data_IF_202857971250
#
_entry.id   IF_202857971250
#
_cell.length_a   1.000
_cell.length_b   1.000
_cell.length_c   1.000
_cell.angle_alpha   90.00
_cell.angle_beta   90.00
_cell.angle_gamma   90.00
#
_symmetry.space_group_name_H-M   'P 1'
#
loop_
_entity.id
_entity.type
_entity.pdbx_description
1 polymer ?
#
# COMPACT_ATOMS: atom_id res chain seq x y z
N UNK A 1 14.36 -13.99 -15.98
CA UNK A 1 13.30 -14.41 -16.20
C UNK A 1 12.59 -15.19 -15.03
N UNK A 2 12.93 -16.44 -14.38
CA UNK A 2 12.53 -16.45 -12.77
C UNK A 2 12.07 -15.71 -12.06
N UNK A 3 12.52 -14.84 -11.54
CA UNK A 3 12.89 -13.49 -10.28
C UNK A 3 11.34 -12.29 -10.29
N UNK A 4 11.48 -12.19 -12.31
CA UNK A 4 10.35 -11.88 -12.23
C UNK A 4 9.11 -12.16 -12.23
N UNK A 5 8.87 -13.41 -12.41
CA UNK A 5 7.70 -14.21 -12.04
C UNK A 5 7.37 -14.58 -10.88
N UNK A 6 8.17 -14.39 -10.32
CA UNK A 6 7.86 -14.60 -8.90
C UNK A 6 7.66 -13.60 -8.16
N UNK A 7 8.01 -12.02 -8.45
CA UNK A 7 7.47 -10.83 -8.13
C UNK A 7 5.97 -10.72 -8.77
N UNK A 8 5.71 -11.01 -9.88
CA UNK A 8 4.35 -11.14 -10.15
C UNK A 8 3.66 -12.01 -9.34
N UNK A 9 4.09 -13.42 -8.97
CA UNK A 9 3.07 -13.98 -7.87
C UNK A 9 2.80 -13.51 -6.88
N UNK A 10 3.51 -12.92 -6.66
CA UNK A 10 3.95 -11.88 -5.27
C UNK A 10 2.55 -10.85 -5.22
N UNK A 11 2.68 -9.81 -6.89
CA UNK A 11 2.07 -9.04 -6.73
C UNK A 11 0.24 -9.39 -7.02
N UNK A 12 0.38 -10.74 -7.68
CA UNK A 12 -0.62 -10.77 -7.68
C UNK A 12 -1.73 -11.33 -6.40
N UNK A 13 -1.12 -12.56 -5.15
CA UNK A 13 -1.50 -12.72 -3.97
C UNK A 13 -1.69 -11.55 -3.21
N UNK A 14 -0.70 -10.50 -3.00
CA UNK A 14 -1.15 -9.04 -1.93
C UNK A 14 -2.41 -8.45 -2.87
N UNK A 15 -2.63 -8.48 -4.24
CA UNK A 15 -3.61 -7.62 -5.09
C UNK A 15 -4.97 -8.68 -4.48
N UNK A 16 -5.24 -9.97 -4.68
CA UNK A 16 -6.11 -10.38 -3.71
C UNK A 16 -6.24 -10.01 -2.69
N UNK A 17 -5.47 -9.22 -2.16
CA UNK A 17 -5.66 -8.89 -0.50
C UNK A 17 -6.72 -7.48 -0.57
N UNK A 18 -5.61 -6.74 -1.18
CA UNK A 18 -6.09 -5.37 -1.61
C UNK A 18 -7.53 -5.44 -2.29
N UNK A 19 -8.21 -6.19 -3.34
CA UNK A 19 -9.14 -6.46 -4.29
C UNK A 19 -10.35 -6.76 -3.04
N UNK A 20 -9.66 -7.41 -1.77
CA UNK A 20 -10.74 -7.96 -0.14
C UNK A 20 -11.24 -6.75 0.83
N UNK A 21 -10.10 -5.97 0.65
CA UNK A 21 -9.62 -5.48 2.09
C UNK A 21 -9.97 -3.63 1.32
N UNK A 22 -9.43 -3.37 0.66
CA UNK A 22 -9.07 -2.49 -0.46
C UNK A 22 -8.23 -1.28 0.39
N UNK A 23 -7.56 -2.06 0.70
CA UNK A 23 -5.71 -1.79 1.01
C UNK A 23 -4.51 -2.79 0.90
N UNK A 24 -2.89 -2.38 1.24
CA UNK A 24 -2.61 -3.64 1.78
C UNK A 24 -1.80 -3.64 0.82
N UNK A 25 -2.12 -4.08 -0.87
CA UNK A 25 -1.03 -4.74 -1.59
C UNK A 25 0.46 -4.00 -1.66
N UNK A 26 0.79 -2.97 -1.57
CA UNK A 26 1.51 -1.87 -1.59
C UNK A 26 3.11 -2.24 -0.28
N UNK A 27 2.23 -1.99 0.75
CA UNK A 27 2.74 -2.78 2.40
C UNK A 27 3.15 -3.82 1.95
N UNK A 28 2.73 -5.04 1.29
CA UNK A 28 3.12 -6.23 1.39
C UNK A 28 3.92 -6.78 0.25
N UNK A 29 4.02 -5.81 -0.92
CA UNK A 29 4.41 -6.13 -2.12
C UNK A 29 5.92 -5.67 -2.19
N UNK A 30 6.01 -4.43 -1.75
CA UNK A 30 7.19 -3.47 -1.49
C UNK A 30 8.74 -4.11 -1.06
N UNK A 31 8.59 -5.07 -0.04
CA UNK A 31 9.66 -5.75 0.35
C UNK A 31 9.93 -6.93 -0.48
N UNK A 32 9.44 -7.68 -0.96
CA UNK A 32 9.65 -8.59 -1.62
C UNK A 32 9.93 -7.47 -2.98
N UNK A 33 9.74 -7.20 -3.62
CA UNK A 33 9.89 -6.17 -5.13
C UNK A 33 11.10 -5.79 -4.95
N UNK A 34 11.21 -4.66 -3.91
CA UNK A 34 12.30 -4.07 -3.67
C UNK A 34 13.87 -5.17 -3.54
N UNK A 35 13.64 -6.49 -2.94
CA UNK A 35 14.48 -7.20 -2.71
C UNK A 35 14.80 -7.66 -4.24
N UNK A 36 14.13 -7.63 -5.78
CA UNK A 36 13.97 -8.43 -6.95
C UNK A 36 14.68 -7.22 -7.10
N UNK A 37 13.91 -5.98 -7.62
CA UNK A 37 14.03 -4.77 -8.03
C UNK A 37 15.13 -3.52 -7.52
N UNK A 38 15.25 -3.50 -6.51
CA UNK A 38 15.90 -2.11 -6.12
C UNK A 38 14.58 -1.50 -5.03
N UNK A 39 14.80 -0.94 -4.30
CA UNK A 39 13.74 -0.04 -3.52
C UNK A 39 12.88 1.26 -4.56
N UNK A 40 14.17 1.74 -5.04
CA UNK A 40 13.28 3.08 -6.05
C UNK A 40 12.84 2.22 -7.23
N UNK A 41 12.84 1.18 -7.85
CA UNK A 41 12.39 0.75 -9.19
C UNK A 41 11.04 -0.11 -8.44
N UNK A 42 11.51 -0.36 -7.42
CA UNK A 42 10.08 -1.02 -6.62
C UNK A 42 8.49 -0.22 -6.27
N UNK A 43 9.17 0.79 -5.44
CA UNK A 43 8.12 1.84 -5.47
C UNK A 43 7.12 2.25 -6.50
N UNK A 44 8.29 2.47 -7.74
CA UNK A 44 7.67 3.06 -8.79
C UNK A 44 6.37 1.94 -9.72
N UNK A 45 7.13 1.06 -10.03
CA UNK A 45 6.40 -0.26 -10.49
C UNK A 45 5.13 -0.66 -9.52
N UNK A 46 5.04 -0.49 -7.94
CA UNK A 46 3.93 -0.68 -7.13
C UNK A 46 3.29 0.33 -7.04
N UNK A 47 3.77 1.64 -7.20
CA UNK A 47 2.84 3.18 -7.40
C UNK A 47 1.60 2.69 -8.94
N UNK A 48 2.28 2.42 -9.62
CA UNK A 48 1.58 2.02 -11.43
C UNK A 48 0.76 1.16 -10.95
N UNK A 49 0.97 -0.31 -10.57
CA UNK A 49 0.14 -1.19 -10.20
C UNK A 49 -0.95 -0.50 -9.48
N UNK A 50 -0.56 0.10 -8.16
CA UNK A 50 -2.01 0.40 -7.09
C UNK A 50 -2.81 1.22 -8.07
N UNK A 51 -2.60 2.07 -8.81
CA UNK A 51 -3.23 2.82 -9.32
C UNK A 51 -3.89 2.29 -9.96
N UNK A 52 -3.37 1.62 -11.36
CA UNK A 52 -4.55 0.73 -12.22
C UNK A 52 -5.37 -0.36 -11.51
N UNK A 53 -5.02 -0.88 -10.97
CA UNK A 53 -5.82 -1.82 -9.99
C UNK A 53 -6.94 -0.73 -8.86
N UNK A 54 -6.43 0.10 -8.41
CA UNK A 54 -7.70 0.86 -6.96
C UNK A 54 -8.59 1.48 -7.90
N UNK A 55 -8.17 2.13 -9.03
CA UNK A 55 -9.26 2.99 -10.34
C UNK A 55 -9.94 1.79 -10.36
N UNK A 56 -9.95 0.94 -10.81
CA UNK A 56 -10.65 -0.09 -11.39
C UNK A 56 -11.87 -0.48 -10.58
N UNK A 57 -11.26 -0.53 -9.48
CA UNK A 57 -12.25 -1.20 -8.38
C UNK A 57 -13.27 0.35 -7.87
N UNK A 58 -12.70 1.56 -7.54
CA UNK A 58 -12.93 3.34 -7.49
C UNK A 58 -14.45 3.26 -8.44
N UNK A 59 -14.24 3.14 -9.84
CA UNK A 59 -14.71 3.65 -10.95
C UNK A 59 -16.22 1.99 -10.74
N UNK A 60 -15.91 1.00 -10.54
CA UNK A 60 -16.56 0.12 -10.48
C UNK A 60 -17.70 0.27 -9.34
N UNK A 61 -17.38 0.64 -8.04
CA UNK A 61 -17.86 0.82 -6.64
C UNK A 61 -18.13 2.55 -6.81
N UNK A 62 -18.10 3.32 -7.40
CA UNK A 62 -17.81 5.17 -7.55
C UNK A 62 -19.59 5.31 -6.35
N UNK A 63 -20.79 4.28 -6.39
CA UNK A 63 -21.84 4.88 -5.38
C UNK A 63 -21.37 4.46 -3.65
N UNK A 64 -20.42 3.74 -3.82
CA UNK A 64 -20.34 3.35 -2.74
C UNK A 64 -18.98 4.68 -1.54
N UNK A 65 -18.53 5.18 -2.79
CA UNK A 65 -17.76 6.49 -2.74
C UNK A 65 -18.21 7.27 -0.50
N UNK A 66 -17.33 7.41 0.68
CA UNK A 66 -17.94 8.35 1.03
C UNK A 66 -17.25 9.72 0.93
N UNK A 67 -17.34 10.51 0.17
CA UNK A 67 -16.72 11.44 -0.78
C UNK A 67 -16.42 12.65 0.50
N UNK A 68 -17.26 13.05 1.75
CA UNK A 68 -17.16 14.01 2.81
C UNK A 68 -15.38 13.38 3.54
N UNK A 69 -15.73 11.87 3.99
CA UNK A 69 -14.54 11.11 4.02
C UNK A 69 -13.15 11.04 3.13
N UNK A 70 -13.38 10.97 1.96
CA UNK A 70 -12.36 10.81 1.53
C UNK A 70 -11.45 12.27 1.05
N UNK A 71 -12.62 13.19 1.00
CA UNK A 71 -11.67 14.43 0.98
C UNK A 71 -11.09 14.74 2.30
N UNK A 72 -11.37 14.79 3.58
CA UNK A 72 -10.73 14.88 5.08
C UNK A 72 -9.33 14.08 4.87
N UNK A 73 -9.66 12.56 4.63
CA UNK A 73 -8.34 11.70 4.37
C UNK A 73 -7.49 11.99 3.37
N UNK A 74 -7.88 12.34 1.94
CA UNK A 74 -6.96 13.36 1.54
C UNK A 74 -6.08 14.34 1.29
N UNK A 75 -7.01 15.46 2.53
CA UNK A 75 -6.05 16.65 2.63
C UNK A 75 -5.26 16.34 3.50
N UNK A 76 -5.72 16.05 4.70
CA UNK A 76 -4.74 15.80 5.60
C UNK A 76 -3.12 14.58 4.76
N UNK A 77 -3.61 13.67 4.27
CA UNK A 77 -2.26 13.09 3.35
C UNK A 77 -2.08 13.59 2.33
N UNK A 78 -2.22 14.79 1.41
CA UNK A 78 -1.72 15.49 0.56
C UNK A 78 -0.74 16.46 1.31
N UNK A 79 -1.03 16.73 2.84
CA UNK A 79 0.08 17.97 3.73
C UNK A 79 1.09 16.98 3.79
N UNK A 80 1.18 15.78 3.35
CA UNK A 80 2.56 15.05 4.45
C UNK A 80 3.07 14.55 3.29
N UNK A 81 1.93 14.31 1.36
CA UNK A 81 2.85 13.58 0.76
C UNK A 81 3.83 14.32 0.18
N UNK A 82 4.11 15.49 -0.66
CA UNK A 82 5.34 16.11 -0.60
C UNK A 82 6.52 15.80 -0.13
N UNK A 83 6.01 16.04 1.54
CA UNK A 83 7.56 15.46 2.15
C UNK A 83 7.87 14.25 1.71
N UNK A 84 7.11 13.69 2.22
CA UNK A 84 7.78 12.08 1.85
C UNK A 84 8.09 11.64 0.33
N UNK A 85 7.83 12.21 -0.95
CA UNK A 85 7.91 12.69 -2.16
C UNK A 85 9.71 13.29 -2.41
N UNK A 86 10.07 13.93 -1.68
CA UNK A 86 10.84 14.42 -1.06
C UNK A 86 11.95 13.91 -0.66
N UNK A 87 11.55 13.29 0.34
CA UNK A 87 12.47 12.40 0.66
C UNK A 87 13.03 10.96 0.03
N UNK A 88 12.13 10.41 -0.68
CA UNK A 88 12.16 9.42 -2.26
C UNK A 88 13.10 10.21 -3.03
N UNK A 89 13.54 11.14 -3.18
CA UNK A 89 14.28 11.88 -4.51
C UNK A 89 15.86 12.08 -3.59
N UNK A 90 15.15 13.12 -2.73
CA UNK A 90 16.74 13.37 -1.80
C UNK A 90 17.63 12.17 -1.09
N UNK A 91 17.12 11.32 -0.92
CA UNK A 91 17.88 9.67 -0.45
C UNK A 91 18.19 9.05 -1.22
N UNK A 92 19.61 8.14 -1.17
CA UNK A 92 19.83 7.12 -1.89
C UNK A 92 19.13 5.82 -0.95
N UNK A 93 19.32 5.11 -1.94
CA UNK A 93 19.07 3.54 -2.08
C UNK A 93 18.94 3.18 -0.82
N UNK A 94 20.44 3.03 0.05
CA UNK A 94 20.65 2.21 0.87
C UNK A 94 19.68 3.16 2.36
N UNK A 95 19.92 4.21 2.29
CA UNK A 95 19.07 4.94 3.57
C UNK A 95 17.83 4.47 3.42
N UNK A 96 16.61 4.55 2.05
CA UNK A 96 15.36 4.04 1.52
C UNK A 96 15.28 2.45 2.13
N UNK A 97 16.20 1.63 1.99
CA UNK A 97 15.96 0.15 2.27
C UNK A 97 15.56 -0.03 3.69
N UNK A 98 16.61 0.94 4.77
CA UNK A 98 16.75 0.91 5.49
C UNK A 98 15.39 1.56 6.59
N UNK A 99 14.66 2.64 5.85
CA UNK A 99 13.77 3.04 6.04
C UNK A 99 12.50 2.13 5.88
N UNK A 100 12.68 1.89 4.92
CA UNK A 100 11.44 0.76 4.03
C UNK A 100 11.74 -0.54 5.80
N UNK A 101 12.44 -1.37 5.69
CA UNK A 101 13.16 -2.19 6.40
C UNK A 101 12.32 -2.07 7.69
N UNK A 102 12.37 -0.75 8.60
CA UNK A 102 12.10 -0.30 10.01
C UNK A 102 10.66 -0.09 9.74
N UNK A 103 9.96 0.65 8.69
CA UNK A 103 8.81 0.51 8.69
C UNK A 103 7.73 -0.72 8.20
N UNK A 104 8.22 -1.84 7.59
CA UNK A 104 7.69 -3.03 7.37
C UNK A 104 7.62 -3.76 9.09
N UNK A 105 8.90 -3.62 10.06
CA UNK A 105 8.81 -3.96 10.82
C UNK A 105 7.64 -3.86 12.28
N UNK A 106 7.64 -2.11 11.93
CA UNK A 106 6.74 -1.19 12.69
C UNK A 106 5.15 -1.90 12.49
N UNK A 107 4.94 -1.58 11.11
CA UNK A 107 4.05 -1.98 10.35
C UNK A 107 3.10 -3.42 10.72
N UNK A 108 3.76 -4.27 10.13
CA UNK A 108 3.81 -5.86 10.67
C UNK A 108 3.39 -6.07 11.73
N UNK A 109 4.78 -5.91 12.90
CA UNK A 109 4.01 -6.56 14.23
C UNK A 109 2.78 -5.82 14.53
N UNK A 110 2.77 -4.15 14.49
CA UNK A 110 1.45 -3.71 14.86
C UNK A 110 0.26 -3.75 14.46
N UNK A 111 0.23 -4.91 13.64
CA UNK A 111 -1.01 -5.36 12.74
C UNK A 111 -1.34 -6.48 12.91
N UNK A 112 -0.02 -7.70 13.43
CA UNK A 112 0.17 -8.40 13.92
C UNK A 112 -0.60 -9.09 15.64
N UNK A 113 -0.01 -7.99 16.48
CA UNK A 113 -0.61 -7.53 17.48
C UNK A 113 -2.19 -7.68 17.76
N UNK A 114 -2.64 -6.78 16.73
CA UNK A 114 -3.80 -6.91 16.61
C UNK A 114 -4.82 -7.65 16.08
N UNK A 115 -3.72 -8.27 15.35
CA UNK A 115 -4.39 -9.66 14.29
C UNK A 115 -4.77 -10.73 15.88
N UNK A 116 -3.76 -10.90 16.75
CA UNK A 116 -4.12 -12.04 17.48
C UNK A 116 -4.53 -11.52 18.79
N UNK A 117 -4.39 -10.33 19.57
CA UNK A 117 -4.91 -10.13 21.01
C UNK A 117 -5.95 -8.75 21.03
N UNK A 118 -7.11 -8.67 21.97
CA UNK A 118 -8.11 -7.73 22.22
C UNK A 118 -8.04 -6.47 21.65
N UNK A 119 -9.30 -6.42 20.93
CA UNK A 119 -10.37 -5.33 20.07
C UNK A 119 -9.77 -3.93 21.10
N UNK A 120 -8.88 -3.22 21.02
CA UNK A 120 -9.01 -1.88 22.10
C UNK A 120 -10.13 -1.19 21.66
N UNK A 121 -11.28 -1.17 22.63
CA UNK A 121 -12.40 -0.27 22.98
C UNK A 121 -12.70 1.07 21.98
N UNK A 122 -13.23 1.47 21.43
CA UNK A 122 -13.68 2.55 20.81
C UNK A 122 -12.80 4.06 20.69
N UNK A 123 -11.32 3.97 20.20
CA UNK A 123 -10.70 5.64 20.94
C UNK A 123 -12.02 6.12 19.82
N UNK A 124 -12.16 6.95 20.34
CA UNK A 124 -12.26 8.50 19.65
C UNK A 124 -11.58 8.96 18.40
N UNK A 125 -12.01 9.46 17.35
CA UNK A 125 -11.60 9.88 16.34
C UNK A 125 -10.99 11.71 17.22
N UNK A 126 -9.65 11.54 17.59
CA UNK A 126 -9.16 12.47 17.77
C UNK A 126 -8.30 12.92 17.69
N UNK A 127 -7.33 14.16 17.76
CA UNK A 127 -6.41 15.10 17.22
C UNK A 127 -5.39 13.71 16.41
N UNK A 128 -4.93 12.64 17.29
CA UNK A 128 -3.62 11.71 17.08
C UNK A 128 -4.31 10.67 15.21
N UNK A 129 -5.67 10.95 15.56
CA UNK A 129 -5.93 10.32 14.13
C UNK A 129 -5.46 11.22 12.51
N UNK A 130 -5.38 12.57 12.89
CA UNK A 130 -5.09 13.44 11.58
C UNK A 130 -3.79 13.67 11.55
N UNK A 131 -2.96 13.62 12.86
CA UNK A 131 -2.00 13.42 12.93
C UNK A 131 -1.46 12.13 12.33
N UNK A 132 -1.51 10.71 12.31
CA UNK A 132 -1.75 9.74 11.85
C UNK A 132 -1.91 10.13 10.19
N UNK A 133 -2.91 10.45 9.78
CA UNK A 133 -3.31 11.19 8.42
C UNK A 133 -1.88 11.63 7.65
N UNK A 134 -1.27 12.53 8.00
CA UNK A 134 -0.67 13.27 7.85
C UNK A 134 0.54 12.42 7.74
N UNK A 135 1.08 12.03 8.62
CA UNK A 135 2.30 10.83 8.67
C UNK A 135 2.08 9.76 7.83
N UNK A 136 0.64 9.12 7.59
CA UNK A 136 -0.01 7.91 6.08
C UNK A 136 0.30 8.93 4.67
N UNK A 137 0.57 9.85 4.97
CA UNK A 137 0.62 11.03 3.84
C UNK A 137 2.09 10.78 3.44
N UNK A 138 2.52 11.36 4.42
CA UNK A 138 4.47 10.87 4.47
C UNK A 138 5.29 9.81 3.86
N UNK A 139 4.66 8.56 4.55
CA UNK A 139 4.82 7.20 4.24
C UNK A 139 4.29 6.80 2.87
N UNK A 140 3.26 6.86 2.79
CA UNK A 140 2.70 6.97 0.92
C UNK A 140 3.63 7.69 0.25
N UNK A 141 4.41 9.28 0.14
CA UNK A 141 4.91 10.17 -0.54
C UNK A 141 6.05 9.11 -0.73
N UNK A 142 6.88 8.65 0.42
CA UNK A 142 8.09 7.63 0.11
C UNK A 142 8.20 6.93 -0.32
N UNK A 143 6.64 5.51 -0.47
CA UNK A 143 7.22 4.02 -0.51
C UNK A 143 5.82 3.73 -1.09
N UNK A 144 5.21 4.18 -1.48
CA UNK A 144 3.55 4.44 -1.78
C UNK A 144 2.44 3.55 -1.12
N UNK A 145 2.84 3.80 0.85
CA UNK A 145 2.37 3.05 1.70
C UNK A 145 1.83 3.10 2.77
N UNK A 146 0.92 4.25 2.45
CA UNK A 146 0.22 4.92 3.52
C UNK A 146 -0.59 4.14 4.48
N UNK A 147 -1.02 2.92 3.62
CA UNK A 147 -2.19 1.76 4.39
C UNK A 147 -2.40 1.92 5.66
N UNK A 148 -1.09 1.80 6.28
CA UNK A 148 -1.04 1.20 7.90
C UNK A 148 -1.47 2.11 9.30
N UNK A 149 -1.15 3.43 8.72
CA UNK A 149 -0.81 4.80 9.59
C UNK A 149 -2.34 4.92 9.54
N UNK A 150 -3.72 5.46 7.98
CA UNK A 150 -4.40 5.97 8.22
C UNK A 150 -5.84 4.79 8.09
N UNK A 151 -5.42 3.28 8.88
CA UNK A 151 -6.29 2.57 8.74
C UNK A 151 -7.17 3.26 10.46
N UNK A 152 -6.40 3.70 11.20
CA UNK A 152 -6.54 4.26 12.44
C UNK A 152 -8.10 5.05 12.66
N UNK A 153 -7.66 6.14 11.45
CA UNK A 153 -8.90 6.85 11.42
C UNK A 153 -10.42 6.06 9.83
N UNK A 154 -9.47 5.78 9.44
CA UNK A 154 -10.53 4.87 8.56
C UNK A 154 -11.16 3.97 8.58
N UNK A 155 -11.15 3.24 9.49
CA UNK A 155 -12.26 2.18 9.93
C UNK A 155 -13.00 2.49 10.67
N UNK A 156 -12.88 4.01 11.51
CA UNK A 156 -13.81 4.15 12.46
C UNK A 156 -14.60 5.24 11.30
N UNK A 157 -14.31 6.10 10.74
CA UNK A 157 -14.95 6.83 9.81
C UNK A 157 -15.69 5.92 8.45
N UNK A 158 -15.50 5.05 8.55
CA UNK A 158 -15.75 4.26 7.35
C UNK A 158 -16.34 3.02 7.93
N UNK A 159 -17.30 2.68 8.62
CA UNK A 159 -17.81 1.47 9.49
C UNK A 159 -18.11 0.37 8.34
N UNK A 160 -18.69 0.80 7.23
CA UNK A 160 -19.61 -0.05 5.86
C UNK A 160 -18.19 -0.64 5.07
N UNK A 161 -17.69 -1.75 4.65
CA UNK A 161 -17.29 -2.28 4.15
C UNK A 161 -16.55 -2.12 2.74
N UNK A 162 -18.35 -1.71 2.24
CA UNK A 162 -18.09 -1.62 0.66
C UNK A 162 -17.50 0.13 0.57
N UNK A 163 -18.49 0.94 1.66
CA UNK A 163 -17.89 2.35 1.86
C UNK A 163 -16.63 2.67 1.66
N UNK A 164 -15.45 1.76 2.96
CA UNK A 164 -14.05 2.23 3.03
C UNK A 164 -13.30 1.55 1.87
N UNK A 165 -13.82 0.16 1.50
CA UNK A 165 -13.06 0.02 -0.14
C UNK A 165 -13.09 0.92 -1.04
N UNK A 166 -14.67 1.42 -1.23
CA UNK A 166 -14.53 1.98 -2.69
C UNK A 166 -13.91 3.46 -2.20
N UNK A 167 -13.85 3.81 -0.98
CA UNK A 167 -13.07 5.65 -0.74
C UNK A 167 -11.16 4.93 -0.92
N UNK A 168 -11.05 4.23 -0.08
CA UNK A 168 -9.60 3.96 -0.53
C UNK A 168 -9.09 3.92 -1.66
N UNK A 169 -9.75 2.90 -2.16
CA UNK A 169 -9.49 2.68 -3.65
C UNK A 169 -9.33 4.46 -4.26
N UNK A 170 -9.83 5.13 -4.65
CA UNK A 170 -10.26 6.29 -4.42
C UNK A 170 -9.26 7.14 -4.41
N UNK A 171 -8.80 6.89 -2.85
CA UNK A 171 -7.69 7.90 -2.38
C UNK A 171 -6.20 7.29 -3.03
N UNK A 172 -5.97 5.81 -3.32
CA UNK A 172 -5.14 5.38 -3.19
C UNK A 172 -4.42 5.47 -5.17
N UNK A 173 -5.76 5.65 -6.23
CA UNK A 173 -5.71 6.30 -7.17
C UNK A 173 -5.31 7.58 -7.07
N UNK A 174 -5.45 8.32 -6.25
CA UNK A 174 -5.37 9.75 -6.49
C UNK A 174 -3.94 10.16 -6.04
N UNK A 175 -3.77 9.46 -5.10
CA UNK A 175 -2.60 9.70 -4.25
C UNK A 175 -1.09 9.29 -5.63
N UNK A 176 -1.61 8.07 -6.19
CA UNK A 176 -0.43 7.55 -7.00
C UNK A 176 -0.43 8.27 -8.27
N UNK A 177 -1.67 8.63 -8.37
CA UNK A 177 -1.89 9.47 -9.72
C UNK A 177 -0.47 11.33 -10.02
N UNK A 178 -0.86 11.44 -8.56
CA UNK A 178 0.42 12.54 -8.30
C UNK A 178 1.85 12.40 -8.61
N UNK A 179 1.76 10.81 -7.61
CA UNK A 179 3.28 10.69 -7.71
C UNK A 179 4.12 10.04 -9.17
N UNK A 180 3.14 9.49 -9.51
CA UNK A 180 3.54 8.79 -10.77
C UNK A 180 3.68 10.29 -11.74
N UNK A 181 2.25 11.05 -12.03
CA UNK A 181 2.87 12.49 -12.80
C UNK A 181 4.26 12.99 -12.18
N UNK A 182 4.74 12.99 -10.75
CA UNK A 182 6.03 13.30 -10.31
C UNK A 182 7.21 12.91 -11.27
N UNK A 183 6.97 11.24 -11.34
CA UNK A 183 8.33 10.50 -12.04
C UNK A 183 8.50 10.73 -13.04
N UNK A 184 6.95 11.31 -14.14
CA UNK A 184 6.94 11.29 -15.31
C UNK A 184 7.81 12.89 -15.51
N UNK A 185 7.60 13.71 -14.74
CA UNK A 185 8.40 15.38 -14.69
C UNK A 185 9.63 15.26 -14.70
N UNK A 186 9.64 14.37 -13.92
CA UNK A 186 11.48 13.91 -13.52
C UNK A 186 11.97 13.02 -14.29
N UNK A 187 11.56 12.35 -15.11
CA UNK A 187 11.69 11.73 -16.05
C UNK A 187 12.69 10.56 -16.01
N UNK A 188 12.04 10.34 -14.23
CA UNK A 188 12.79 8.90 -13.68
C UNK A 188 12.10 7.63 -13.79
N UNK A 189 11.10 7.16 -14.47
CA UNK A 189 10.46 6.08 -15.42
C UNK A 189 11.83 6.02 -16.37
N UNK A 190 12.33 4.75 -15.65
CA UNK A 190 13.29 4.14 -17.01
C UNK A 190 12.46 2.98 -17.59
N UNK A 191 13.35 2.44 -18.69
CA UNK A 191 12.36 1.32 -19.84
C UNK A 191 12.48 0.21 -18.58
N UNK A 192 13.63 0.01 -17.55
CA UNK A 192 13.45 -1.54 -16.93
C UNK A 192 12.28 -1.20 -15.70
N UNK A 193 11.65 0.13 -15.15
CA UNK A 193 10.34 -0.15 -14.39
C UNK A 193 9.41 -0.81 -15.20
N UNK A 194 9.23 0.62 -16.79
CA UNK A 194 7.98 0.08 -17.30
C UNK A 194 7.84 -1.51 -17.99
N UNK A 195 9.12 -1.88 -17.84
CA UNK A 195 9.12 -3.47 -18.32
C UNK A 195 8.72 -4.40 -17.40
N UNK A 196 9.13 -4.23 -15.72
CA UNK A 196 8.98 -4.77 -14.90
C UNK A 196 7.01 -4.64 -14.83
N UNK A 197 6.59 -3.34 -14.62
CA UNK A 197 5.02 -3.18 -14.76
C UNK A 197 4.22 -3.64 -15.62
N UNK A 198 4.97 -3.92 -16.88
CA UNK A 198 3.94 -4.40 -17.95
C UNK A 198 3.82 -5.89 -17.64
N UNK A 199 4.82 -6.71 -17.72
CA UNK A 199 4.84 -8.29 -17.06
C UNK A 199 4.26 -8.42 -15.77
N UNK A 200 3.88 -7.52 -14.66
CA UNK A 200 2.69 -7.36 -13.75
C UNK A 200 1.20 -7.33 -13.91
N UNK A 201 0.79 -6.62 -15.19
CA UNK A 201 -0.22 -6.46 -15.29
C UNK A 201 -1.01 -7.16 -15.06
N UNK A 202 -0.91 -8.52 -15.87
CA UNK A 202 -1.59 -9.73 -15.97
C UNK A 202 -1.43 -10.47 -14.77
N UNK A 203 -1.19 -9.87 -13.87
CA UNK A 203 -0.94 -10.62 -12.47
C UNK A 203 -2.12 -9.65 -11.71
N UNK A 204 -2.04 -8.75 -11.33
CA UNK A 204 -2.86 -7.92 -10.92
C UNK A 204 -4.43 -7.80 -11.44
N UNK A 205 -4.62 -7.97 -12.81
CA UNK A 205 -5.77 -8.29 -13.66
C UNK A 205 -6.06 -9.93 -12.78
N UNK A 206 -5.32 -11.03 -12.88
CA UNK A 206 -5.99 -11.66 -12.08
C UNK A 206 -6.26 -12.05 -10.45
N UNK A 207 -5.52 -11.57 -10.15
CA UNK A 207 -5.73 -11.07 -8.18
C UNK A 207 -6.69 -9.71 -8.22
N UNK A 208 -7.25 -9.43 -9.15
CA UNK A 208 -8.46 -8.82 -9.36
C UNK A 208 -9.77 -10.02 -9.45
N UNK A 209 -9.83 -10.83 -10.56
CA UNK A 209 -11.03 -11.43 -10.29
C UNK A 209 -11.14 -12.79 -9.44
N UNK A 210 -9.85 -13.10 -8.69
CA UNK A 210 -9.97 -13.84 -7.75
C UNK A 210 -10.37 -13.40 -6.49
N UNK A 211 -9.50 -12.46 -6.62
CA UNK A 211 -10.00 -11.62 -5.30
C UNK A 211 -11.73 -11.01 -4.99
N UNK A 212 -12.17 -10.70 -6.57
CA UNK A 212 -13.73 -9.92 -6.43
C UNK A 212 -14.20 -11.26 -5.90
N UNK A 213 -14.17 -12.68 -6.29
CA UNK A 213 -14.56 -13.75 -6.34
C UNK A 213 -14.54 -14.73 -4.82
N UNK A 214 -13.56 -14.43 -4.64
CA UNK A 214 -13.48 -15.06 -2.58
C UNK A 214 -13.60 -13.82 -1.63
N UNK A 215 -14.00 -12.88 -2.14
CA UNK A 215 -14.44 -11.91 -0.51
C UNK A 215 -15.17 -12.23 -0.02
N UNK A 216 -16.43 -13.62 -0.43
CA UNK A 216 -17.08 -13.51 0.29
C UNK A 216 -16.78 -15.12 1.28
N UNK A 217 -15.78 -15.53 1.12
CA UNK A 217 -15.47 -16.98 1.73
C UNK A 217 -14.24 -17.11 2.44
N UNK A 218 -13.50 -15.86 2.05
CA UNK A 218 -12.01 -15.94 2.91
C UNK A 218 -12.23 -15.32 4.15
N UNK A 219 -12.08 -16.10 5.30
CA UNK A 219 -11.54 -15.25 6.27
C UNK A 219 -10.73 -14.69 6.71
N UNK A 220 -10.41 -13.13 6.67
CA UNK A 220 -9.94 -12.15 5.73
C UNK A 220 -9.02 -11.99 7.27
N UNK A 221 -9.07 -12.03 8.25
CA UNK A 221 -7.82 -12.16 9.36
C UNK A 221 -7.23 -13.32 9.09
N UNK A 222 -7.48 -14.25 8.82
CA UNK A 222 -6.14 -15.51 9.14
C UNK A 222 -5.17 -15.28 7.76
N UNK A 223 -5.97 -14.81 6.53
CA UNK A 223 -5.17 -14.71 5.47
C UNK A 223 -3.91 -13.10 5.84
N UNK A 224 -4.49 -12.34 6.44
CA UNK A 224 -3.56 -11.60 6.99
C UNK A 224 -2.71 -11.44 7.97
N UNK A 225 -2.88 -12.73 8.83
CA UNK A 225 -1.94 -12.72 10.19
C UNK A 225 -0.87 -13.94 9.08
N UNK A 226 -1.29 -14.14 8.15
CA UNK A 226 -0.11 -14.84 7.28
C UNK A 226 0.83 -14.24 6.83
N UNK A 227 -0.06 -12.89 6.47
CA UNK A 227 0.88 -12.21 5.27
C UNK A 227 2.22 -11.09 6.02
N UNK A 228 1.19 -10.67 7.10
CA UNK A 228 1.85 -9.89 7.99
C UNK A 228 2.94 -10.77 9.16
N UNK A 229 2.86 -11.74 9.35
CA UNK A 229 4.05 -12.85 9.65
C UNK A 229 4.95 -12.63 8.51
N UNK A 230 4.94 -13.22 7.22
CA UNK A 230 5.74 -13.27 6.35
C UNK A 230 6.42 -11.97 5.80
N UNK A 231 6.04 -10.56 6.18
CA UNK A 231 5.85 -9.54 5.90
C UNK A 231 7.27 -9.31 7.09
N UNK A 232 6.97 -9.69 8.25
CA UNK A 232 7.72 -9.52 9.33
C UNK A 232 9.44 -10.17 9.50
N UNK A 233 8.98 -11.64 8.77
CA UNK A 233 9.95 -12.20 8.76
C UNK A 233 10.76 -11.71 7.49
N UNK A 234 10.71 -10.85 6.10
CA UNK A 234 11.02 -10.18 5.23
C UNK A 234 11.88 -8.94 5.77
N UNK A 235 11.09 -8.41 6.76
CA UNK A 235 11.85 -6.75 7.43
C UNK A 235 12.55 -7.60 8.38
N UNK A 236 12.57 -8.12 8.95
CA UNK A 236 13.90 -8.42 9.80
C UNK A 236 15.26 -9.20 8.77
N UNK A 237 15.16 -9.92 8.11
CA UNK A 237 15.89 -10.01 6.73
C UNK A 237 16.45 -8.86 5.99
N UNK A 238 15.59 -7.90 5.34
CA UNK A 238 15.83 -6.78 5.25
C UNK A 238 17.22 -6.04 5.76
N UNK A 239 16.76 -5.98 7.01
CA UNK A 239 17.16 -5.21 8.19
C UNK A 239 18.98 -6.07 8.20
N UNK A 240 19.16 -7.47 8.32
CA UNK A 240 20.34 -7.93 8.21
C UNK A 240 21.37 -7.36 7.16
N UNK A 241 20.33 -7.59 6.16
CA UNK A 241 20.69 -7.18 4.80
C UNK A 241 22.02 -6.12 4.31
N UNK A 242 21.00 -4.78 4.54
CA UNK A 242 21.33 -3.63 4.68
C UNK A 242 22.64 -3.06 5.62
N UNK A 243 23.31 -4.17 6.11
CA UNK A 243 24.19 -3.68 6.77
C UNK A 243 25.92 -4.26 5.88
#
# INVERSE_FOLDING_TARGET
MSSVLLGGLVVCVTHILEAITGFGASVLALPFLSGLLGVKTAVQVISILTLLFTLVIALKNRHSIAWKQYFIILGFMLAGLPVGMHLYRSRESGTLSLLLALFIIAASTTQLIRSVGIRKKDEKVGILSFLLLFAGGIIHGVFSSGGPLIIFYAKQALPEKGSFRATLCLLWASLNTIIIGAYLIEGSLKKETLGATAIMIPFIAVGYLIGEHIHHRIDERKFSILVFVMLLLTGIFMLFQTR
#
